data_IF_437063981471
#
_entry.id   IF_437063981471
#
_cell.length_a   1.000
_cell.length_b   1.000
_cell.length_c   1.000
_cell.angle_alpha   90.00
_cell.angle_beta   90.00
_cell.angle_gamma   90.00
#
_symmetry.space_group_name_H-M   'P 1'
#
loop_
_entity.id
_entity.type
_entity.pdbx_description
1 polymer ?
#
# COMPACT_ATOMS: atom_id res chain seq x y z
N UNK A 1 -1.97 2.91 8.44
CA UNK A 1 -1.98 2.38 7.35
C UNK A 1 -2.81 2.96 6.26
N UNK A 2 -2.45 2.60 5.21
CA UNK A 2 -3.55 3.29 4.27
C UNK A 2 -3.40 1.84 3.17
N UNK A 3 -4.76 1.31 3.41
CA UNK A 3 -5.52 0.75 1.98
C UNK A 3 -6.16 1.14 1.39
N UNK A 4 -6.25 1.05 -0.10
CA UNK A 4 -6.89 2.06 -0.51
C UNK A 4 -6.74 1.86 -2.26
N UNK A 5 -7.11 2.78 -3.01
CA UNK A 5 -6.98 3.33 -4.28
C UNK A 5 -6.13 5.30 -4.78
N UNK A 6 -5.45 5.11 -5.92
CA UNK A 6 -4.37 6.04 -5.97
C UNK A 6 -5.37 6.38 -7.63
N UNK A 7 -5.98 7.53 -8.04
CA UNK A 7 -6.22 7.91 -9.05
C UNK A 7 -5.11 8.59 -10.50
N UNK A 8 -5.24 9.02 -11.86
CA UNK A 8 -4.42 9.52 -12.32
C UNK A 8 -3.47 11.02 -11.96
N UNK A 9 -4.49 11.63 -11.26
CA UNK A 9 -4.32 12.35 -10.80
C UNK A 9 -3.85 12.29 -9.06
N UNK A 10 -2.97 11.15 -9.26
CA UNK A 10 -2.39 10.96 -7.77
C UNK A 10 -3.18 11.16 -6.28
N UNK A 11 -4.72 10.84 -6.44
CA UNK A 11 -5.75 11.53 -5.63
C UNK A 11 -5.59 9.88 -4.84
N UNK A 12 -5.33 9.76 -3.35
CA UNK A 12 -5.94 9.14 -2.58
C UNK A 12 -7.71 8.71 -2.29
N UNK A 13 -7.87 7.42 -2.32
CA UNK A 13 -9.20 7.42 -1.79
C UNK A 13 -9.30 5.96 -1.07
N UNK A 14 -10.05 5.78 0.14
CA UNK A 14 -10.19 4.32 1.00
C UNK A 14 -10.75 3.95 0.18
N UNK A 15 -11.25 2.53 0.78
CA UNK A 15 -11.72 0.84 0.68
C UNK A 15 -12.93 1.15 0.32
N UNK A 16 -13.93 2.58 0.42
CA UNK A 16 -14.84 3.17 -0.04
C UNK A 16 -15.00 4.04 -1.11
N UNK A 17 -14.03 3.83 -1.86
CA UNK A 17 -13.93 4.90 -2.89
C UNK A 17 -14.44 6.49 -2.26
N UNK A 18 -13.79 6.67 -0.89
CA UNK A 18 -14.13 8.17 -0.60
C UNK A 18 -12.71 9.02 -0.44
N UNK A 19 -12.86 9.92 -1.34
CA UNK A 19 -11.21 10.29 -1.26
C UNK A 19 -10.88 11.15 0.18
N UNK A 20 -9.47 10.52 0.39
CA UNK A 20 -8.90 11.08 1.64
C UNK A 20 -8.30 12.81 1.62
N UNK A 21 -8.98 12.87 0.59
CA UNK A 21 -8.47 14.58 0.34
C UNK A 21 -6.64 14.76 0.40
N UNK A 22 -6.36 13.74 -0.14
CA UNK A 22 -4.18 13.19 -0.09
C UNK A 22 -4.00 13.23 -1.43
N UNK A 23 -3.19 13.57 -1.85
CA UNK A 23 -2.28 13.03 -2.86
C UNK A 23 -0.97 12.48 -2.69
N UNK A 24 -0.62 11.56 -3.37
CA UNK A 24 0.74 10.56 -3.65
C UNK A 24 1.32 10.78 -4.79
N UNK A 25 2.64 11.56 -4.90
CA UNK A 25 3.65 11.28 -6.08
C UNK A 25 4.61 10.92 -5.81
N UNK A 26 5.30 9.80 -6.80
CA UNK A 26 6.73 9.58 -6.79
C UNK A 26 7.04 10.19 -7.78
N UNK A 27 7.95 11.02 -7.16
CA UNK A 27 9.06 12.09 -8.30
C UNK A 27 10.07 10.98 -9.06
N UNK A 28 9.41 11.70 -10.39
CA UNK A 28 10.50 11.06 -11.72
C UNK A 28 11.41 11.49 -11.91
N UNK A 29 12.62 10.97 -11.45
CA UNK A 29 14.33 11.30 -12.02
C UNK A 29 14.99 10.62 -12.51
N UNK A 30 16.04 11.54 -13.47
CA UNK A 30 16.63 10.86 -14.31
C UNK A 30 18.49 9.71 -13.63
N UNK A 31 17.91 9.88 -12.20
CA UNK A 31 19.09 9.20 -11.68
C UNK A 31 18.68 8.69 -10.02
N UNK A 32 18.31 7.31 -9.51
CA UNK A 32 18.22 6.80 -8.60
C UNK A 32 19.12 7.91 -7.44
N UNK A 33 19.57 9.01 -7.36
CA UNK A 33 19.94 9.46 -5.77
C UNK A 33 18.68 10.45 -5.65
N UNK A 34 17.35 10.86 -6.04
CA UNK A 34 16.70 11.97 -5.77
C UNK A 34 15.20 11.49 -5.95
N UNK A 35 15.41 10.27 -6.20
CA UNK A 35 13.15 9.83 -6.00
C UNK A 35 12.74 9.96 -4.79
N UNK A 36 11.97 10.67 -4.89
CA UNK A 36 11.48 11.23 -3.53
C UNK A 36 9.38 10.26 -3.52
N UNK A 37 9.00 10.17 -2.38
CA UNK A 37 7.89 10.02 -2.41
C UNK A 37 7.17 11.39 -1.80
N UNK A 38 6.38 12.19 -2.55
CA UNK A 38 5.64 12.95 -1.52
C UNK A 38 4.13 13.03 -1.53
N UNK A 39 3.81 13.39 -0.03
CA UNK A 39 2.32 13.04 0.10
C UNK A 39 2.17 14.65 0.37
N UNK A 40 0.45 14.87 -0.14
CA UNK A 40 0.32 16.19 0.15
C UNK A 40 -1.27 16.33 0.31
N UNK A 41 -1.89 17.53 0.87
CA UNK A 41 -3.07 17.92 0.78
C UNK A 41 -3.91 18.28 -0.81
N UNK A 42 -4.86 17.82 -1.02
CA UNK A 42 -5.51 18.09 -2.31
C UNK A 42 -5.96 20.00 -1.78
N UNK A 43 -6.21 19.77 -1.30
CA UNK A 43 -6.55 21.81 -0.74
C UNK A 43 -5.81 21.88 0.51
N UNK A 44 -4.83 22.67 0.69
CA UNK A 44 -3.83 23.46 1.65
C UNK A 44 -3.12 23.35 1.75
N UNK A 45 -2.31 24.17 2.86
CA UNK A 45 -0.49 24.18 2.63
C UNK A 45 -0.20 22.85 3.60
N UNK A 46 0.22 21.75 3.44
CA UNK A 46 0.81 20.64 3.50
C UNK A 46 1.55 19.98 2.97
N UNK A 47 2.81 19.11 3.10
CA UNK A 47 3.52 18.37 1.78
C UNK A 47 4.45 17.93 2.59
N UNK A 48 4.46 16.54 2.86
CA UNK A 48 5.71 15.80 3.44
C UNK A 48 6.27 14.87 1.93
N UNK A 49 7.43 15.13 1.78
CA UNK A 49 8.86 14.25 0.97
C UNK A 49 9.75 13.74 1.79
N UNK A 50 9.63 12.27 1.69
CA UNK A 50 10.47 11.30 2.18
C UNK A 50 11.34 10.82 1.00
N UNK A 51 12.92 10.39 0.88
CA UNK A 51 13.38 10.01 -0.34
C UNK A 51 13.37 8.41 -0.04
N UNK A 52 13.35 8.03 -1.34
CA UNK A 52 12.95 6.64 -1.73
C UNK A 52 14.23 5.73 -1.51
N UNK A 53 14.80 4.77 -0.26
CA UNK A 53 16.14 4.21 -0.37
C UNK A 53 16.17 3.08 -1.06
N UNK A 54 14.78 2.21 -1.54
CA UNK A 54 15.12 1.06 -2.44
C UNK A 54 13.20 1.07 -2.94
N UNK A 55 13.51 0.21 -4.21
CA UNK A 55 12.72 0.03 -4.84
C UNK A 55 12.71 -1.42 -5.18
N UNK A 56 11.82 -2.17 -5.77
CA UNK A 56 11.47 -3.13 -6.55
C UNK A 56 10.01 -4.17 -7.05
N UNK A 57 9.86 -4.88 -8.06
CA UNK A 57 8.87 -5.20 -8.36
C UNK A 57 8.48 -6.31 -7.42
N UNK A 58 7.19 -6.53 -6.75
CA UNK A 58 6.64 -7.19 -5.76
C UNK A 58 5.59 -7.78 -6.32
N UNK A 59 4.98 -8.92 -5.87
CA UNK A 59 3.80 -9.51 -5.72
C UNK A 59 3.13 -9.12 -4.25
N UNK A 60 2.24 -7.91 -3.81
CA UNK A 60 1.71 -7.84 -2.44
C UNK A 60 -0.16 -9.07 -2.41
N UNK A 61 -0.22 -9.26 -1.25
CA UNK A 61 -0.86 -9.33 -0.11
C UNK A 61 -1.17 -8.97 0.75
N UNK A 62 -2.71 -8.61 1.27
CA UNK A 62 -2.79 -8.03 2.58
C UNK A 62 -4.14 -8.86 3.43
N UNK A 63 -3.89 -8.85 4.35
CA UNK A 63 -4.74 -9.43 5.32
C UNK A 63 -5.18 -8.82 6.79
N UNK A 64 -6.52 -9.14 7.13
CA UNK A 64 -6.48 -8.82 8.62
C UNK A 64 -6.09 -9.55 9.39
N UNK A 65 -5.11 -9.52 10.53
CA UNK A 65 -4.63 -11.00 11.55
C UNK A 65 -5.49 -10.26 12.91
N UNK A 66 -6.50 -11.57 13.02
CA UNK A 66 -7.37 -11.51 13.95
C UNK A 66 -6.87 -13.15 14.61
N UNK A 67 -5.89 -12.37 15.59
CA UNK A 67 -5.27 -13.69 16.96
C UNK A 67 -4.53 -14.66 16.13
N UNK A 68 -3.92 -14.65 15.24
CA UNK A 68 -3.64 -15.69 14.19
C UNK A 68 -4.11 -16.00 13.14
N UNK A 69 -5.05 -15.90 13.12
CA UNK A 69 -6.38 -16.38 12.10
C UNK A 69 -6.26 -14.86 10.61
N UNK A 70 -5.90 -15.05 9.16
CA UNK A 70 -5.68 -14.32 8.55
C UNK A 70 -6.93 -14.28 7.80
N UNK A 71 -7.77 -13.07 7.66
CA UNK A 71 -8.58 -12.71 6.90
C UNK A 71 -8.69 -12.15 5.64
N UNK A 72 -8.75 -12.60 4.33
CA UNK A 72 -7.89 -11.72 3.07
C UNK A 72 -8.26 -10.67 2.89
N UNK A 73 -8.20 -9.55 2.70
CA UNK A 73 -8.21 -8.22 2.28
C UNK A 73 -8.12 -7.51 0.78
N UNK A 74 -6.84 -8.15 0.74
CA UNK A 74 -6.11 -7.99 -0.93
C UNK A 74 -5.63 -9.55 -1.53
N UNK A 75 -6.59 -10.01 -2.71
CA UNK A 75 -5.66 -10.49 -3.10
C UNK A 75 -4.17 -10.20 -4.23
N UNK A 76 -3.68 -11.19 -3.59
CA UNK A 76 -2.52 -11.33 -4.40
C UNK A 76 -2.14 -10.28 -5.72
N UNK A 77 -1.77 -9.49 -6.26
CA UNK A 77 -1.47 -8.66 -7.37
C UNK A 77 0.23 -8.12 -7.46
N UNK A 78 0.20 -8.54 -8.44
CA UNK A 78 1.62 -7.83 -8.93
C UNK A 78 1.85 -6.51 -9.17
N UNK A 79 3.16 -5.55 -8.58
CA UNK A 79 2.78 -4.05 -8.61
C UNK A 79 4.20 -4.08 -8.17
N UNK A 80 4.79 -2.39 -8.20
CA UNK A 80 6.13 -1.75 -7.60
C UNK A 80 5.87 -1.05 -6.31
N UNK A 81 6.83 -1.92 -5.07
CA UNK A 81 7.30 -1.40 -4.14
C UNK A 81 8.36 -0.76 -3.70
N UNK A 82 8.05 0.67 -3.51
CA UNK A 82 9.21 1.70 -2.65
C UNK A 82 8.69 1.74 -1.20
N UNK A 83 10.52 1.30 -0.99
CA UNK A 83 10.80 1.47 0.67
C UNK A 83 11.50 3.21 0.67
N UNK A 84 11.11 3.84 1.33
CA UNK A 84 11.39 5.65 1.60
C UNK A 84 11.05 6.02 2.94
N UNK A 85 12.19 6.58 3.62
CA UNK A 85 12.12 6.64 5.02
C UNK A 85 11.13 7.01 6.20
N UNK A 86 10.35 7.26 5.61
CA UNK A 86 9.15 7.37 6.54
C UNK A 86 8.04 5.46 6.15
N UNK A 87 8.40 4.73 5.70
CA UNK A 87 7.70 3.73 5.47
C UNK A 87 7.84 2.77 4.32
N UNK A 88 6.92 2.48 4.02
CA UNK A 88 6.68 0.94 2.66
C UNK A 88 5.72 2.02 1.60
N UNK A 89 5.35 2.17 0.48
CA UNK A 89 4.87 2.45 -0.65
C UNK A 89 4.43 1.43 -1.88
N UNK A 90 3.34 0.59 -1.80
CA UNK A 90 3.05 -0.12 -3.14
C UNK A 90 2.20 0.18 -3.89
N UNK A 91 2.42 0.33 -5.11
CA UNK A 91 1.26 -0.10 -6.01
C UNK A 91 0.88 -0.76 -7.28
N UNK A 92 -0.41 -1.48 -6.77
CA UNK A 92 -0.50 -2.29 -7.97
C UNK A 92 -0.41 -1.87 -9.41
N UNK A 93 0.39 -2.82 -10.14
CA UNK A 93 0.37 -2.81 -11.63
C UNK A 93 -0.01 -4.12 -12.32
N UNK A 94 -1.02 -4.80 -11.89
CA UNK A 94 -1.28 -6.31 -13.07
C UNK A 94 -0.93 -5.68 -14.29
N UNK A 95 -0.65 -7.20 -14.92
CA UNK A 95 -0.66 -7.36 -16.45
C UNK A 95 -2.22 -7.04 -17.24
N UNK A 96 -3.03 -8.05 -16.35
CA UNK A 96 -4.57 -7.79 -16.38
C UNK A 96 -5.38 -7.80 -15.69
N UNK A 97 -6.55 -6.57 -15.78
CA UNK A 97 -7.66 -6.53 -15.17
C UNK A 97 -9.00 -7.65 -14.98
N UNK A 98 -10.05 -8.51 -14.36
CA UNK A 98 -11.00 -8.70 -14.97
C UNK A 98 -12.00 -7.55 -15.42
N UNK A 99 -12.18 -7.56 -16.28
CA UNK A 99 -13.22 -6.07 -16.67
C UNK A 99 -15.11 -6.04 -15.85
N UNK A 100 -15.08 -7.29 -15.29
CA UNK A 100 -16.26 -7.81 -14.07
C UNK A 100 -16.21 -7.44 -12.96
N UNK A 101 -14.55 -7.21 -12.27
CA UNK A 101 -14.35 -7.00 -10.90
C UNK A 101 -13.13 -6.97 -10.75
N UNK A 102 -12.61 -5.44 -11.23
CA UNK A 102 -11.35 -4.99 -11.34
C UNK A 102 -10.58 -4.50 -10.55
N UNK A 103 -10.74 -4.91 -9.52
CA UNK A 103 -9.78 -4.46 -8.26
C UNK A 103 -9.66 -5.36 -7.68
N UNK A 104 -8.82 -5.90 -7.44
CA UNK A 104 -8.06 -6.62 -6.41
C UNK A 104 -8.47 -7.21 -4.35
N UNK A 105 -8.98 -5.77 -4.06
CA UNK A 105 -9.52 -6.00 -2.93
C UNK A 105 -11.00 -6.97 -2.74
N UNK A 106 -10.85 -7.71 -1.53
CA UNK A 106 -12.15 -8.71 -1.48
C UNK A 106 -13.02 -7.83 -0.35
N UNK A 107 -13.05 -6.34 -0.21
CA UNK A 107 -14.17 -6.21 0.70
C UNK A 107 -15.36 -5.15 -0.69
N UNK A 108 -16.62 -5.55 -0.25
CA UNK A 108 -17.94 -4.74 -0.38
C UNK A 108 -17.65 -3.31 -0.66
N UNK A 109 -17.62 -3.03 -1.79
CA UNK A 109 -17.31 -1.59 -1.98
C UNK A 109 -19.05 -1.14 -2.31
N UNK A 110 -19.19 -0.01 -1.70
CA UNK A 110 -20.21 1.12 -1.40
C UNK A 110 -20.51 1.46 -2.78
N UNK A 111 -19.45 1.57 -3.91
CA UNK A 111 -19.57 2.46 -4.98
C UNK A 111 -20.36 1.18 -5.91
N UNK A 112 -20.76 1.97 -6.93
CA UNK A 112 -21.91 1.34 -8.16
C UNK A 112 -20.65 0.51 -9.15
N UNK A 113 -20.72 -0.42 -9.32
CA UNK A 113 -19.89 -1.32 -9.96
C UNK A 113 -19.20 -0.43 -11.65
N UNK A 114 -20.19 0.22 -12.28
CA UNK A 114 -20.06 0.99 -12.96
C UNK A 114 -18.91 2.47 -12.89
N UNK A 115 -18.77 2.60 -11.63
CA UNK A 115 -17.96 3.84 -11.02
C UNK A 115 -16.91 3.46 -10.74
N UNK A 116 -16.82 2.09 -10.37
CA UNK A 116 -15.50 1.00 -10.37
C UNK A 116 -14.77 0.95 -11.58
N UNK A 117 -15.54 0.57 -12.03
CA UNK A 117 -14.85 0.13 -14.06
C UNK A 117 -14.34 1.91 -14.48
N UNK A 118 -15.70 2.43 -14.59
CA UNK A 118 -14.45 3.90 -15.06
C UNK A 118 -13.50 4.29 -14.02
N UNK A 119 -13.40 4.17 -12.89
CA UNK A 119 -12.32 4.48 -12.25
C UNK A 119 -11.10 3.59 -12.94
N UNK A 120 -11.05 2.49 -13.02
CA UNK A 120 -9.97 1.78 -13.60
C UNK A 120 -9.82 2.07 -15.15
N UNK A 121 -10.66 2.15 -15.86
CA UNK A 121 -10.41 2.17 -17.16
C UNK A 121 -10.22 3.42 -17.46
N UNK A 122 -11.12 5.14 -16.87
CA UNK A 122 -10.80 6.33 -17.66
C UNK A 122 -9.81 7.09 -16.53
N UNK A 123 -9.40 6.38 -15.44
CA UNK A 123 -8.89 7.32 -14.28
C UNK A 123 -7.69 6.34 -13.97
N UNK A 124 -7.35 5.71 -14.65
CA UNK A 124 -6.13 4.64 -14.69
C UNK A 124 -6.12 4.16 -12.85
N UNK A 125 -7.01 3.97 -12.62
CA UNK A 125 -7.08 3.56 -11.29
C UNK A 125 -6.11 2.59 -10.59
N UNK A 126 -5.63 2.93 -9.70
CA UNK A 126 -4.42 1.37 -9.00
C UNK A 126 -4.73 1.48 -7.54
N UNK A 127 -4.90 -0.03 -6.68
CA UNK A 127 -4.73 -0.26 -5.62
C UNK A 127 -3.52 0.38 -4.75
N UNK A 128 -3.91 0.73 -3.81
CA UNK A 128 -2.41 1.17 -2.84
C UNK A 128 -2.41 0.58 -1.74
N UNK A 129 -0.44 0.50 -1.19
CA UNK A 129 -0.58 -0.04 0.57
C UNK A 129 0.23 1.24 1.05
N UNK A 130 0.14 1.80 1.73
CA UNK A 130 0.96 2.49 2.36
C UNK A 130 1.14 2.36 3.85
N UNK A 131 2.52 1.87 3.93
CA UNK A 131 2.90 1.75 5.64
C UNK A 131 3.80 2.29 6.08
N UNK A 132 3.35 3.17 6.78
CA UNK A 132 3.78 4.05 7.76
C UNK A 132 5.23 3.52 8.59
N UNK A 133 6.57 3.76 8.89
CA UNK A 133 7.21 2.59 9.77
C UNK A 133 7.36 2.66 11.05
N UNK A 134 6.23 3.57 11.51
CA UNK A 134 5.68 3.96 13.14
C UNK A 134 4.80 2.88 13.72
N UNK A 135 4.09 2.38 12.43
CA UNK A 135 3.16 1.40 12.12
C UNK A 135 3.25 -0.25 12.31
N UNK A 136 4.77 -0.18 12.22
CA UNK A 136 5.21 -1.99 11.55
C UNK A 136 5.54 -2.11 13.33
N UNK A 137 5.22 -3.25 13.45
CA UNK A 137 5.37 -4.57 14.12
C UNK A 137 6.35 -4.77 14.38
N UNK A 138 6.61 -5.97 13.46
CA UNK A 138 7.96 -7.13 13.08
C UNK A 138 7.34 -7.31 11.37
N UNK A 139 8.52 -8.17 11.18
CA UNK A 139 9.06 -8.54 9.85
C UNK A 139 8.97 -10.03 10.19
N UNK A 140 8.76 -10.61 9.14
CA UNK A 140 9.26 -11.76 9.02
C UNK A 140 9.60 -12.88 7.94
N UNK A 141 10.45 -13.40 7.97
CA UNK A 141 10.62 -14.42 6.39
C UNK A 141 9.68 -15.35 6.56
N UNK A 142 8.74 -15.37 5.56
CA UNK A 142 7.78 -16.53 5.46
C UNK A 142 7.66 -17.55 4.18
N UNK A 143 8.32 -18.41 3.83
CA UNK A 143 8.79 -19.32 3.09
C UNK A 143 9.00 -18.78 1.46
N UNK A 144 7.86 -18.49 0.76
CA UNK A 144 8.06 -18.20 -0.66
C UNK A 144 7.87 -15.88 -0.17
N UNK A 145 8.59 -15.47 0.76
CA UNK A 145 8.12 -13.90 0.74
C UNK A 145 8.40 -13.56 1.85
N UNK A 146 7.92 -12.17 2.36
CA UNK A 146 8.00 -11.28 3.56
C UNK A 146 7.00 -10.84 4.02
N UNK A 147 6.39 -11.22 5.36
CA UNK A 147 5.51 -10.74 6.18
C UNK A 147 5.79 -9.90 7.02
N UNK A 148 5.44 -8.08 6.05
CA UNK A 148 5.10 -7.43 6.95
C UNK A 148 3.91 -7.13 8.07
N UNK A 149 4.01 -7.19 9.49
CA UNK A 149 2.86 -7.20 10.44
C UNK A 149 2.63 -5.91 11.09
N UNK A 150 1.03 -5.05 10.83
CA UNK A 150 1.35 -3.88 11.09
C UNK A 150 0.25 -3.40 12.18
N UNK A 151 0.18 -2.92 12.99
CA UNK A 151 -0.92 -2.01 13.82
C UNK A 151 -1.53 -0.81 12.99
N UNK A 152 -2.41 -0.80 12.83
CA UNK A 152 -3.27 0.45 12.23
C UNK A 152 -4.71 0.24 13.00
N UNK A 153 -5.43 1.64 12.89
CA UNK A 153 -6.37 1.95 12.88
C UNK A 153 -7.93 0.76 11.84
N UNK A 154 -8.66 0.18 12.38
CA UNK A 154 -9.75 -1.00 11.85
C UNK A 154 -10.68 0.22 11.26
N UNK A 155 -10.30 -0.22 9.34
CA UNK A 155 -10.92 0.30 8.20
C UNK A 155 -13.01 0.58 8.90
N UNK A 156 -13.16 -0.55 9.46
CA UNK A 156 -14.91 -0.27 10.10
C UNK A 156 -14.76 0.25 11.46
N UNK A 157 -13.93 0.11 12.34
CA UNK A 157 -14.09 0.83 13.47
C UNK A 157 -12.70 1.48 14.12
N UNK A 158 -12.66 3.20 13.44
CA UNK A 158 -11.12 4.21 13.60
C UNK A 158 -10.56 4.18 14.81
N UNK A 159 -11.42 3.30 16.15
CA UNK A 159 -11.25 3.42 17.21
C UNK A 159 -9.98 2.67 17.83
N UNK A 160 -10.46 1.23 16.99
CA UNK A 160 -9.31 0.45 17.70
C UNK A 160 -8.65 -0.17 16.88
N UNK A 161 -7.10 -0.18 17.35
CA UNK A 161 -5.88 -0.58 16.33
C UNK A 161 -5.77 -2.37 16.94
N UNK A 162 -6.08 -2.55 15.41
CA UNK A 162 -5.99 -4.04 14.71
C UNK A 162 -4.84 -4.54 14.28
N UNK A 163 -4.65 -5.54 14.01
CA UNK A 163 -3.29 -6.46 13.32
C UNK A 163 -3.77 -6.45 12.15
N UNK A 164 -2.69 -6.31 11.23
CA UNK A 164 -2.80 -6.50 9.82
C UNK A 164 -1.28 -7.35 9.49
N UNK A 165 -1.49 -7.99 8.47
CA UNK A 165 -0.37 -8.48 7.83
C UNK A 165 -0.27 -8.62 6.41
N UNK A 166 0.99 -7.74 5.65
CA UNK A 166 0.73 -7.50 4.36
C UNK A 166 2.41 -8.83 4.19
N UNK A 167 2.04 -9.30 2.84
CA UNK A 167 2.80 -10.03 2.29
C UNK A 167 3.61 -9.80 0.94
N UNK A 168 4.39 -10.26 1.01
CA UNK A 168 5.40 -9.39 -0.61
C UNK A 168 6.46 -10.69 -0.70
N UNK A 169 6.35 -10.48 -1.74
CA UNK A 169 6.93 -11.66 -2.79
C UNK A 169 7.85 -11.08 -4.02
N UNK A 170 8.86 -12.01 -4.10
CA UNK A 170 9.35 -12.73 -3.97
C UNK A 170 10.96 -12.44 -2.71
N UNK A 171 10.43 -13.52 -1.69
CA UNK A 171 11.39 -12.91 -0.90
C UNK A 171 13.13 -11.78 -1.35
N UNK A 172 13.55 -13.19 -2.49
CA UNK A 172 14.97 -12.09 -2.65
C UNK A 172 14.94 -11.14 -3.10
N UNK A 173 13.98 -10.72 -3.58
CA UNK A 173 13.57 -9.43 -4.02
C UNK A 173 13.49 -8.05 -3.04
N UNK A 174 12.47 -8.59 -2.15
CA UNK A 174 11.65 -7.91 -1.51
C UNK A 174 12.79 -7.52 0.19
N UNK A 175 13.76 -8.83 0.54
CA UNK A 175 14.43 -9.03 1.80
C UNK A 175 15.33 -7.56 1.83
N UNK A 176 16.23 -7.18 0.62
CA UNK A 176 17.10 -5.80 0.30
C UNK A 176 15.92 -4.28 1.07
N UNK A 177 14.67 -4.45 0.90
CA UNK A 177 13.82 -3.31 1.51
C UNK A 177 13.21 -3.04 2.47
N UNK A 178 13.97 -4.23 3.36
CA UNK A 178 13.32 -4.54 4.63
C UNK A 178 14.45 -4.27 6.01
N UNK A 179 15.53 -3.66 5.48
CA UNK A 179 16.49 -3.24 5.87
C UNK A 179 16.28 -2.37 6.28
N UNK A 180 16.45 -2.24 7.90
CA UNK A 180 16.68 -1.10 9.21
C UNK A 180 14.72 -1.38 9.22
N UNK A 181 14.18 -1.82 8.67
CA UNK A 181 12.52 -1.12 8.85
C UNK A 181 11.67 -1.25 10.50
N UNK A 182 12.13 -1.98 10.88
CA UNK A 182 11.95 -2.29 12.55
C UNK A 182 12.93 -1.78 13.50
N UNK A 183 11.94 -0.71 13.90
CA UNK A 183 13.59 -0.26 15.15
C UNK A 183 13.91 -1.52 15.96
N UNK A 184 15.21 -1.31 15.82
CA UNK A 184 15.87 -2.51 16.73
C UNK A 184 15.72 -2.04 18.22
N UNK A 185 14.86 -3.03 18.94
CA UNK A 185 14.35 -3.24 20.15
C UNK A 185 15.91 -2.65 20.62
N UNK A 186 16.08 -1.70 21.36
CA UNK A 186 17.24 -1.04 22.51
C UNK A 186 16.71 -2.26 23.88
N UNK A 187 17.85 -2.64 23.97
CA UNK A 187 18.40 -3.48 25.02
C UNK A 187 17.60 -3.14 26.67
#
# INVERSE_FOLDING_TARGET
MILGYVDSEDRIYDLNFATLRLRVRVGATTSKEQAAITFSQVAGAGAASYRVLDESDATAEASMDHDGKRVPLLRPVEGHLYRHEAGLLFFAEPAQRDPEDPGFFLVKLRAMPSAVQFFFEDQQGREMISIPRDEILRVEDEADGITVYVSAANVALPKEKIAYAVQLRPAARVKRLMTDLVPSASP
#
